data_IF_405133798391
#
_entry.id   IF_405133798391
#
_cell.length_a   1.000
_cell.length_b   1.000
_cell.length_c   1.000
_cell.angle_alpha   90.00
_cell.angle_beta   90.00
_cell.angle_gamma   90.00
#
_symmetry.space_group_name_H-M   'P 1'
#
loop_
_entity.id
_entity.type
_entity.pdbx_description
1 polymer ?
#
# COMPACT_ATOMS: atom_id res chain seq x y z
N UNK A 1 0.37 16.25 -0.83
CA UNK A 1 -0.43 15.66 -0.62
C UNK A 1 -1.96 14.68 -1.38
N UNK A 2 -0.80 14.95 -2.50
CA UNK A 2 -1.86 13.86 -3.46
C UNK A 2 -1.58 12.41 -3.51
N UNK A 3 -0.87 11.75 -3.33
CA UNK A 3 -0.18 10.58 -3.09
C UNK A 3 -1.08 10.00 -1.56
N UNK A 4 -0.71 10.60 -0.63
CA UNK A 4 -1.67 10.38 0.52
C UNK A 4 -3.18 10.06 -0.11
N UNK A 5 -3.87 10.94 -0.57
CA UNK A 5 -5.22 10.77 -0.95
C UNK A 5 -5.37 9.66 -1.66
N UNK A 6 -4.52 9.54 -2.46
CA UNK A 6 -4.48 8.50 -3.60
C UNK A 6 -4.90 7.20 -2.88
N UNK A 7 -3.90 6.93 -2.26
CA UNK A 7 -2.96 5.97 -0.85
C UNK A 7 -4.69 5.70 -0.37
N UNK A 8 -5.33 6.31 0.63
CA UNK A 8 -6.10 6.41 1.09
C UNK A 8 -7.30 5.77 0.12
N UNK A 9 -7.80 6.67 -0.92
CA UNK A 9 -9.27 6.55 -1.78
C UNK A 9 -8.96 4.84 -1.72
N UNK A 10 -7.36 4.41 -2.29
CA UNK A 10 -7.12 3.09 -2.42
C UNK A 10 -7.75 1.89 -1.75
N UNK A 11 -7.34 2.19 -0.11
CA UNK A 11 -7.13 1.48 0.59
C UNK A 11 -9.04 1.45 1.19
N UNK A 12 -9.84 2.97 0.96
CA UNK A 12 -11.12 2.85 1.38
C UNK A 12 -11.74 1.82 0.57
N UNK A 13 -11.78 1.69 -0.86
CA UNK A 13 -12.24 1.04 -1.70
C UNK A 13 -12.02 -0.42 -2.17
N UNK A 14 -10.95 -0.75 -1.14
CA UNK A 14 -10.31 -2.11 -1.11
C UNK A 14 -10.85 -3.15 0.23
N UNK A 15 -10.13 -1.66 1.37
CA UNK A 15 -10.32 -2.50 2.64
C UNK A 15 -11.51 -2.15 3.71
N UNK A 16 -11.72 -0.79 4.07
CA UNK A 16 -12.85 -0.01 4.92
C UNK A 16 -12.94 1.41 4.66
N UNK A 17 -14.30 1.64 4.03
CA UNK A 17 -14.76 3.38 3.64
C UNK A 17 -14.34 4.73 4.64
N UNK A 18 -14.00 3.68 6.12
CA UNK A 18 -13.99 4.61 7.00
C UNK A 18 -12.40 5.07 7.47
N UNK A 19 -11.28 4.05 6.49
CA UNK A 19 -10.07 4.39 6.55
C UNK A 19 -9.55 6.13 6.61
N UNK A 20 -8.68 6.63 7.37
CA UNK A 20 -7.98 7.81 7.09
C UNK A 20 -6.18 7.49 7.25
N UNK A 21 -5.90 8.30 6.33
CA UNK A 21 -4.53 8.86 6.76
C UNK A 21 -4.26 9.87 7.20
N UNK A 22 -3.43 9.75 8.01
CA UNK A 22 -3.11 11.21 8.93
C UNK A 22 -1.74 11.81 8.73
N UNK A 23 -0.81 10.83 7.95
CA UNK A 23 0.48 11.14 7.26
C UNK A 23 0.92 12.45 7.08
N UNK A 24 1.81 13.28 7.50
CA UNK A 24 2.07 14.70 7.00
C UNK A 24 3.60 14.67 6.46
N UNK A 25 4.71 13.57 6.94
CA UNK A 25 5.77 13.52 6.15
C UNK A 25 5.63 12.02 5.63
N UNK A 26 6.59 11.77 4.82
CA UNK A 26 6.78 10.65 3.55
C UNK A 26 7.36 9.72 4.75
N UNK A 27 7.78 9.69 6.32
CA UNK A 27 8.27 8.78 7.14
C UNK A 27 6.89 7.96 7.36
N UNK A 28 6.15 9.36 7.95
CA UNK A 28 5.28 8.73 8.40
C UNK A 28 4.30 8.54 7.52
N UNK A 29 4.11 8.12 6.88
CA UNK A 29 3.44 7.67 5.62
C UNK A 29 3.98 6.08 5.22
N UNK A 30 5.25 5.78 5.13
CA UNK A 30 5.55 4.75 5.10
C UNK A 30 5.23 4.04 6.60
N UNK A 31 5.28 4.58 7.46
CA UNK A 31 4.82 3.75 9.07
C UNK A 31 3.24 3.42 8.88
N UNK A 32 2.62 4.04 8.56
CA UNK A 32 1.04 4.57 8.44
C UNK A 32 0.45 3.58 7.37
N UNK A 33 1.56 3.14 6.93
CA UNK A 33 0.95 2.61 5.41
C UNK A 33 1.13 0.83 5.75
N UNK A 34 2.49 0.90 6.70
CA UNK A 34 2.58 -0.84 6.59
C UNK A 34 1.85 -0.83 8.27
N UNK A 35 1.17 -0.53 9.13
CA UNK A 35 0.49 -0.61 9.89
C UNK A 35 -1.02 -0.99 10.01
N UNK A 36 -1.44 -0.41 8.27
CA UNK A 36 -2.68 -0.89 7.91
C UNK A 36 -2.31 -2.44 6.98
N UNK A 37 -1.14 -2.44 6.25
CA UNK A 37 -1.01 -3.61 5.56
C UNK A 37 -1.05 -4.79 6.49
N UNK A 38 -0.43 -4.62 8.23
CA UNK A 38 -0.12 -5.13 8.94
C UNK A 38 -1.46 -5.58 9.33
N UNK A 39 -2.18 -5.13 9.37
CA UNK A 39 -3.78 -5.06 9.99
C UNK A 39 -4.43 -5.77 9.05
N UNK A 40 -4.81 -5.42 8.15
CA UNK A 40 -5.71 -5.81 6.40
C UNK A 40 -5.10 -7.18 6.58
N UNK A 41 -3.23 -7.61 6.05
CA UNK A 41 -2.67 -8.95 5.87
C UNK A 41 -3.14 -9.93 7.14
N UNK A 42 -3.15 -9.76 8.36
CA UNK A 42 -3.87 -10.56 9.51
C UNK A 42 -4.99 -10.78 9.64
N UNK A 43 -5.99 -9.58 9.15
CA UNK A 43 -7.30 -10.15 9.97
C UNK A 43 -8.06 -10.41 8.83
N UNK A 44 -7.83 -9.79 7.56
CA UNK A 44 -8.18 -9.68 6.20
C UNK A 44 -7.58 -9.61 5.18
N UNK A 45 -6.66 -11.33 5.18
CA UNK A 45 -6.26 -11.83 3.66
C UNK A 45 -6.98 -11.57 2.12
N UNK A 46 -8.15 -12.01 1.81
CA UNK A 46 -8.57 -11.67 1.09
C UNK A 46 -9.15 -9.91 0.31
N UNK A 47 -9.19 -9.15 1.31
CA UNK A 47 -8.86 -7.41 1.67
C UNK A 47 -7.16 -7.17 1.31
N UNK A 48 -6.76 -8.00 1.53
CA UNK A 48 -5.34 -7.15 1.32
C UNK A 48 -4.68 -7.60 -0.29
N UNK A 49 -4.95 -8.91 -0.30
CA UNK A 49 -5.28 -9.38 -1.79
C UNK A 49 -6.02 -8.19 -2.91
N UNK A 50 -7.16 -7.79 -2.67
CA UNK A 50 -7.96 -6.88 -3.60
C UNK A 50 -7.67 -5.53 -3.35
N UNK A 51 -6.90 -5.11 -2.08
CA UNK A 51 -5.65 -3.75 -2.60
C UNK A 51 -4.56 -3.94 -3.25
N UNK A 52 -3.60 -5.14 -2.98
CA UNK A 52 -2.86 -5.17 -3.76
C UNK A 52 -2.79 -5.08 -5.47
N UNK A 53 -4.43 -6.03 -5.98
CA UNK A 53 -4.68 -5.90 -7.22
C UNK A 53 -5.10 -4.24 -7.79
N UNK A 54 -6.00 -3.63 -6.85
CA UNK A 54 -6.41 -2.24 -7.03
C UNK A 54 -4.66 -1.50 -7.24
N UNK A 55 -4.15 -1.68 -6.85
CA UNK A 55 -2.71 -0.82 -6.73
C UNK A 55 -2.05 -0.91 -7.29
N UNK A 56 -2.28 -1.57 -8.39
CA UNK A 56 -1.47 -2.45 -9.57
C UNK A 56 0.02 -3.33 -9.26
N UNK A 57 0.03 -3.58 -7.86
CA UNK A 57 1.22 -4.36 -7.64
C UNK A 57 1.13 -5.55 -8.57
N UNK A 58 2.20 -5.89 -8.83
CA UNK A 58 2.48 -7.13 -9.86
C UNK A 58 2.66 -8.64 -9.17
N UNK A 59 1.87 -9.70 -9.27
CA UNK A 59 1.53 -10.96 -8.63
C UNK A 59 3.06 -11.21 -9.09
N UNK A 60 3.93 -10.87 -10.09
CA UNK A 60 5.66 -11.69 -10.31
C UNK A 60 6.41 -10.68 -9.18
N UNK A 61 5.61 -9.19 -8.36
CA UNK A 61 6.93 -8.71 -7.90
C UNK A 61 6.44 -8.99 -6.31
N UNK A 62 5.65 -9.42 -6.12
CA UNK A 62 5.30 -10.20 -4.36
C UNK A 62 5.88 -11.47 -4.59
N UNK A 63 5.57 -12.42 -5.73
CA UNK A 63 5.66 -13.78 -5.59
C UNK A 63 7.88 -13.73 -5.81
N UNK A 64 8.68 -12.84 -6.22
CA UNK A 64 9.87 -12.79 -6.30
C UNK A 64 10.67 -12.03 -4.59
N UNK A 65 9.27 -11.68 -3.61
CA UNK A 65 10.34 -11.36 -2.45
C UNK A 65 10.65 -12.18 -1.94
N UNK A 66 11.98 -11.85 -1.26
CA UNK A 66 12.29 -13.02 -0.13
C UNK A 66 12.74 -12.72 1.04
N UNK A 67 11.66 -12.66 1.81
CA UNK A 67 11.49 -12.24 3.35
C UNK A 67 11.75 -13.49 4.36
N UNK A 68 12.03 -13.67 5.52
CA UNK A 68 12.11 -14.59 6.51
C UNK A 68 11.35 -14.91 7.11
N UNK A 69 10.54 -13.83 7.46
CA UNK A 69 9.02 -13.78 8.31
C UNK A 69 7.89 -12.99 7.65
N UNK A 70 6.93 -12.48 8.22
CA UNK A 70 5.79 -11.82 7.56
C UNK A 70 6.22 -9.99 7.86
N UNK A 71 6.88 -10.03 8.48
CA UNK A 71 6.88 -8.77 8.97
C UNK A 71 8.44 -8.19 8.07
N UNK A 72 8.88 -9.12 7.46
CA UNK A 72 10.14 -8.23 6.36
C UNK A 72 9.05 -8.32 4.94
N UNK A 73 8.35 -9.27 4.84
CA UNK A 73 7.47 -9.26 3.92
C UNK A 73 6.66 -8.14 3.74
N UNK A 74 5.80 -8.05 4.94
CA UNK A 74 5.02 -6.63 4.76
C UNK A 74 5.76 -5.46 4.43
N UNK A 75 7.30 -5.45 5.12
CA UNK A 75 8.04 -4.00 4.91
C UNK A 75 8.49 -4.20 3.31
N UNK A 76 8.70 -5.12 2.64
CA UNK A 76 8.60 -5.37 1.06
C UNK A 76 7.44 -4.69 0.73
N UNK A 77 6.61 -5.26 0.72
CA UNK A 77 5.37 -5.16 0.20
C UNK A 77 5.06 -3.24 0.48
N UNK A 78 5.00 -2.74 1.51
CA UNK A 78 4.78 -1.57 1.85
C UNK A 78 5.43 -0.54 0.60
N UNK A 79 6.94 -1.22 0.34
CA UNK A 79 7.40 -0.39 -0.40
C UNK A 79 6.84 -0.19 -1.74
N UNK A 80 7.25 -1.45 -2.37
CA UNK A 80 5.99 -1.60 -3.90
C UNK A 80 4.50 -1.10 -4.02
N UNK A 81 3.91 -1.12 -2.93
CA UNK A 81 2.66 -0.25 -2.96
C UNK A 81 2.77 1.16 -3.12
N UNK A 82 4.10 1.60 -2.27
CA UNK A 82 3.87 3.22 -2.07
C UNK A 82 4.87 3.70 -2.89
N UNK A 83 5.56 2.56 -4.35
CA UNK A 83 6.60 2.81 -5.20
C UNK A 83 5.34 3.17 -6.57
N UNK A 84 4.44 2.21 -7.01
CA UNK A 84 3.25 2.08 -7.42
C UNK A 84 2.06 3.04 -7.20
N UNK A 85 2.04 4.13 -6.28
CA UNK A 85 1.03 4.80 -5.82
C UNK A 85 1.69 6.49 -6.36
N UNK A 86 3.04 6.33 -5.93
CA UNK A 86 3.85 7.27 -6.10
C UNK A 86 4.11 7.57 -7.81
N UNK A 87 4.24 6.28 -8.41
CA UNK A 87 4.49 6.70 -10.18
C UNK A 87 3.13 7.09 -11.14
N UNK A 88 2.29 6.02 -10.02
CA UNK A 88 0.94 6.80 -10.87
C UNK A 88 0.31 8.32 -10.84
N UNK A 89 0.80 9.00 -9.59
CA UNK A 89 0.67 10.30 -9.00
C UNK A 89 1.61 10.72 -9.83
N UNK A 90 3.18 10.55 -10.37
CA UNK A 90 4.05 11.88 -10.59
C UNK A 90 3.71 11.43 -12.45
N UNK A 91 2.82 10.71 -12.61
CA UNK A 91 2.62 10.32 -14.37
C UNK A 91 1.66 11.24 -14.52
N UNK A 92 0.45 11.16 -14.03
CA UNK A 92 -0.48 12.06 -14.06
C UNK A 92 -0.19 13.80 -13.84
N UNK A 93 0.76 13.72 -13.41
CA UNK A 93 1.17 14.92 -13.00
C UNK A 93 2.07 15.72 -13.86
N UNK A 94 2.85 14.88 -14.99
CA UNK A 94 4.27 15.20 -15.59
C UNK A 94 4.00 14.92 -16.84
N UNK A 95 2.74 14.34 -17.49
CA UNK A 95 2.54 13.71 -18.71
C UNK A 95 0.82 13.98 -19.12
#
# INVERSE_FOLDING_TARGET
>A
MQLVRQLEKDFQLSVASDLIFNAQTAEELVVETQFFLEKVAVNTPAKFSSLLYRIDVAEADINNLQAGNLAEYLEQVTFLVLKREFQKVYIRNTL
#
